data_IF_228590513406
#
_entry.id   IF_228590513406
#
_cell.length_a   1.000
_cell.length_b   1.000
_cell.length_c   1.000
_cell.angle_alpha   90.00
_cell.angle_beta   90.00
_cell.angle_gamma   90.00
#
_symmetry.space_group_name_H-M   'P 1'
#
loop_
_entity.id
_entity.type
_entity.pdbx_description
1 polymer ?
#
# COMPACT_ATOMS: atom_id res chain seq x y z
N UNK A 1 -3.44 -0.75 -15.75
CA UNK A 1 -2.54 -0.68 -14.40
C UNK A 1 -0.90 -0.79 -14.31
N UNK A 2 -0.53 -0.20 -15.75
CA UNK A 2 0.92 0.27 -15.45
C UNK A 2 1.34 0.97 -15.06
N UNK A 3 0.77 2.57 -14.78
CA UNK A 3 1.39 3.57 -14.01
C UNK A 3 1.79 2.77 -12.56
N UNK A 4 1.18 2.48 -11.94
CA UNK A 4 1.65 2.56 -10.61
C UNK A 4 2.64 1.48 -10.25
N UNK A 5 2.99 0.15 -11.35
CA UNK A 5 4.39 -0.20 -11.27
C UNK A 5 5.41 0.46 -11.58
N UNK A 6 5.26 1.20 -12.82
CA UNK A 6 6.19 2.49 -12.97
C UNK A 6 6.61 3.75 -11.86
N UNK A 7 5.53 3.94 -11.35
CA UNK A 7 5.38 5.01 -10.07
C UNK A 7 5.86 4.12 -8.93
N UNK A 8 6.19 2.97 -8.58
CA UNK A 8 6.31 2.27 -7.74
C UNK A 8 7.80 2.14 -7.86
N UNK A 9 8.40 1.45 -8.91
CA UNK A 9 9.70 1.27 -9.28
C UNK A 9 10.31 3.05 -9.32
N UNK A 10 9.86 3.82 -9.94
CA UNK A 10 10.34 5.19 -9.54
C UNK A 10 10.62 5.86 -8.12
N UNK A 11 9.64 5.27 -7.10
CA UNK A 11 9.85 5.89 -6.09
C UNK A 11 11.17 5.09 -5.17
N UNK A 12 11.25 3.82 -5.79
CA UNK A 12 12.32 2.90 -4.92
C UNK A 12 13.58 3.48 -5.38
N UNK A 13 13.45 3.65 -6.75
CA UNK A 13 14.90 3.91 -7.48
C UNK A 13 15.98 5.01 -6.89
N UNK A 14 14.69 6.35 -6.25
CA UNK A 14 14.94 7.72 -6.15
C UNK A 14 15.14 7.07 -4.69
N UNK A 15 14.45 6.63 -3.59
CA UNK A 15 14.56 6.23 -1.86
C UNK A 15 15.95 5.59 -1.97
N UNK A 16 16.75 4.55 -2.75
CA UNK A 16 17.98 4.42 -3.07
C UNK A 16 19.07 4.94 -3.34
N UNK A 17 19.00 5.73 -4.22
CA UNK A 17 19.62 7.43 -4.80
C UNK A 17 19.63 7.92 -3.60
N UNK A 18 19.33 8.24 -2.57
CA UNK A 18 19.06 9.48 -1.95
C UNK A 18 19.28 8.59 -0.75
N UNK A 19 20.12 7.47 -0.54
CA UNK A 19 20.25 6.37 0.89
C UNK A 19 19.00 6.56 2.10
N UNK A 20 17.89 7.07 1.72
CA UNK A 20 16.70 6.75 2.76
C UNK A 20 16.66 5.58 3.31
N UNK A 21 17.19 5.03 4.47
CA UNK A 21 16.69 4.42 5.03
C UNK A 21 15.42 4.15 4.97
N UNK A 22 14.65 3.10 5.17
CA UNK A 22 13.42 2.49 5.16
C UNK A 22 13.03 1.69 6.48
N UNK A 23 11.84 1.87 7.39
CA UNK A 23 11.13 0.70 7.92
C UNK A 23 10.69 -0.41 7.38
N UNK A 24 11.05 -1.93 7.68
CA UNK A 24 11.67 -2.23 8.94
C UNK A 24 13.31 -2.00 8.77
N UNK A 25 14.30 -1.38 9.94
CA UNK A 25 15.88 -1.20 9.40
C UNK A 25 16.33 -2.94 9.61
N UNK A 26 17.29 -2.92 9.08
CA UNK A 26 18.52 -4.05 9.48
C UNK A 26 18.48 -3.60 10.28
N UNK A 27 18.91 -4.88 11.54
CA UNK A 27 19.55 -5.06 12.84
C UNK A 27 20.45 -6.40 12.78
N UNK A 28 21.66 -6.70 13.27
CA UNK A 28 22.51 -7.78 13.67
C UNK A 28 21.60 -8.52 14.65
N UNK A 29 21.08 -8.57 15.08
CA UNK A 29 19.65 -8.88 16.36
C UNK A 29 18.28 -9.65 15.79
N UNK A 30 18.54 -9.96 14.27
CA UNK A 30 17.67 -10.07 13.54
C UNK A 30 17.76 -12.10 13.27
N UNK A 31 16.85 -12.88 13.23
CA UNK A 31 17.06 -14.05 12.71
C UNK A 31 16.69 -14.14 11.05
N UNK A 32 17.12 -15.47 10.35
CA UNK A 32 17.15 -15.41 9.06
C UNK A 32 15.57 -15.69 8.40
N UNK A 33 14.42 -15.53 9.51
CA UNK A 33 12.91 -15.51 9.14
C UNK A 33 12.71 -14.47 9.32
N UNK A 34 13.31 -13.46 9.99
CA UNK A 34 12.86 -12.07 10.46
C UNK A 34 13.67 -11.33 9.00
N UNK A 35 14.74 -11.54 8.25
CA UNK A 35 15.51 -10.77 7.83
C UNK A 35 14.49 -10.75 6.69
N UNK A 36 14.31 -12.40 6.05
CA UNK A 36 13.33 -12.71 4.84
C UNK A 36 12.35 -11.70 4.44
N UNK A 37 11.62 -12.20 6.21
CA UNK A 37 9.86 -11.43 5.95
C UNK A 37 10.14 -9.74 6.10
N UNK A 38 11.09 -9.49 6.25
CA UNK A 38 11.00 -7.74 5.85
C UNK A 38 11.98 -7.62 4.62
N UNK A 39 12.95 -8.16 4.07
CA UNK A 39 13.13 -7.78 2.46
C UNK A 39 11.90 -8.05 1.49
N UNK A 40 10.83 -9.09 2.06
CA UNK A 40 9.79 -9.76 1.45
C UNK A 40 8.94 -8.08 1.73
N UNK A 41 9.00 -7.40 2.59
CA UNK A 41 7.71 -6.30 2.66
C UNK A 41 8.43 -5.01 1.74
N UNK A 42 9.67 -4.74 2.43
CA UNK A 42 10.51 -3.87 1.72
C UNK A 42 10.46 -3.74 -0.11
N UNK A 43 10.30 -4.90 -0.77
CA UNK A 43 10.68 -5.13 -2.01
C UNK A 43 9.09 -5.66 -2.42
N UNK A 44 7.64 -5.91 -1.66
CA UNK A 44 6.67 -6.38 -2.44
C UNK A 44 5.43 -5.22 -2.06
N UNK A 45 5.93 -5.17 -0.60
CA UNK A 45 4.77 -3.98 -0.64
C UNK A 45 5.20 -2.52 -0.13
N UNK A 46 6.64 -1.70 -0.21
CA UNK A 46 6.78 -0.61 -0.28
C UNK A 46 6.90 -0.50 -1.83
N UNK A 47 6.77 0.78 -1.71
CA UNK A 47 5.50 1.76 -1.47
C UNK A 47 4.53 1.38 -0.94
N UNK A 48 3.26 1.08 -0.15
CA UNK A 48 2.08 1.69 0.24
C UNK A 48 1.23 1.96 -0.39
N UNK A 49 0.14 1.83 -1.73
CA UNK A 49 -0.41 2.49 -2.17
C UNK A 49 -2.00 2.19 -1.55
N UNK A 50 -2.16 3.02 -0.27
CA UNK A 50 -3.12 3.46 0.75
C UNK A 50 -4.41 4.29 0.37
N UNK A 51 -5.43 3.75 0.46
CA UNK A 51 -6.91 4.80 0.22
C UNK A 51 -7.46 4.57 1.27
N UNK A 52 -7.19 5.99 2.09
CA UNK A 52 -7.93 6.62 2.99
C UNK A 52 -9.61 6.99 3.33
N UNK A 53 -10.57 6.60 4.06
CA UNK A 53 -11.89 6.88 4.03
C UNK A 53 -12.17 7.50 5.53
N UNK A 54 -13.04 8.40 5.66
CA UNK A 54 -13.55 9.18 7.03
C UNK A 54 -15.03 9.21 7.07
N UNK A 55 -15.42 8.43 5.80
CA UNK A 55 -17.20 7.77 6.27
C UNK A 55 -17.15 6.57 6.01
N UNK A 56 -18.54 6.52 6.80
CA UNK A 56 -18.99 4.93 6.72
C UNK A 56 -19.98 4.73 5.86
N UNK A 57 -20.36 4.20 5.26
CA UNK A 57 -21.51 4.09 4.02
C UNK A 57 -22.02 2.80 4.43
N UNK A 58 -23.60 2.79 4.43
CA UNK A 58 -24.17 1.16 4.15
C UNK A 58 -24.19 0.44 3.13
N UNK A 59 -23.69 -1.00 2.76
CA UNK A 59 -23.34 -1.96 1.73
C UNK A 59 -24.36 -3.31 2.02
N UNK A 60 -25.19 -2.94 1.48
CA UNK A 60 -26.14 -4.77 1.59
C UNK A 60 -26.58 -4.74 2.99
N UNK A 61 -27.06 -3.64 3.58
CA UNK A 61 -27.36 -3.82 5.20
C UNK A 61 -25.98 -3.55 6.51
N UNK A 62 -24.50 -3.78 5.50
CA UNK A 62 -23.57 -3.68 6.85
C UNK A 62 -22.60 -2.43 6.86
N UNK A 63 -22.64 -1.72 7.65
CA UNK A 63 -21.84 -1.02 7.76
C UNK A 63 -20.18 -0.74 7.38
N UNK A 64 -19.70 -0.45 6.28
CA UNK A 64 -18.55 -0.15 6.03
C UNK A 64 -17.97 0.91 5.97
N UNK A 65 -16.74 0.89 6.01
CA UNK A 65 -15.51 2.28 5.89
C UNK A 65 -15.48 2.10 4.38
N UNK A 66 -16.15 3.66 3.65
CA UNK A 66 -16.18 3.80 2.11
C UNK A 66 -16.34 5.27 1.36
N UNK A 67 -15.99 5.17 0.48
CA UNK A 67 -16.50 6.52 -0.25
C UNK A 67 -17.48 6.82 -1.52
N UNK A 68 -18.87 6.77 -1.45
CA UNK A 68 -19.35 6.72 -2.40
C UNK A 68 -19.05 8.04 -3.54
N UNK A 69 -18.52 7.89 -4.75
CA UNK A 69 -18.69 8.72 -5.60
C UNK A 69 -19.52 8.51 -6.94
N UNK A 70 -19.82 9.23 -7.74
CA UNK A 70 -20.76 8.53 -9.04
C UNK A 70 -20.15 7.54 -9.75
N UNK A 71 -19.72 6.73 -9.72
CA UNK A 71 -19.21 5.42 -10.24
C UNK A 71 -18.95 4.21 -9.69
N UNK A 72 -19.66 4.56 -8.17
CA UNK A 72 -19.60 3.45 -7.44
C UNK A 72 -19.40 3.77 -6.13
N UNK A 73 -18.89 2.61 -4.96
CA UNK A 73 -18.93 2.71 -3.42
C UNK A 73 -17.49 1.98 -3.53
N UNK A 74 -15.94 2.65 -2.71
CA UNK A 74 -15.38 2.03 -2.97
C UNK A 74 -14.92 1.34 -1.47
N UNK A 75 -14.67 0.47 -1.00
CA UNK A 75 -14.97 -0.78 0.43
C UNK A 75 -13.14 -0.69 0.94
N UNK A 76 -12.92 0.15 1.71
CA UNK A 76 -12.15 0.66 2.95
C UNK A 76 -11.38 -0.57 3.34
N UNK A 77 -12.14 -1.52 3.56
CA UNK A 77 -11.97 -2.84 4.17
C UNK A 77 -10.45 -3.31 3.15
N UNK A 78 -9.89 -3.46 3.62
CA UNK A 78 -8.54 -4.08 3.02
C UNK A 78 -8.68 -5.41 2.21
N UNK A 79 -9.40 -5.22 1.21
CA UNK A 79 -8.81 -6.42 0.22
C UNK A 79 -7.67 -6.07 -0.70
N UNK A 80 -6.84 -6.96 -0.77
CA UNK A 80 -5.83 -7.25 -1.20
C UNK A 80 -6.29 -7.35 -3.17
N UNK A 81 -7.65 -7.19 -3.45
CA UNK A 81 -7.92 -7.22 -4.96
C UNK A 81 -9.20 -6.06 -5.21
N UNK A 82 -8.51 -5.10 -5.60
CA UNK A 82 -9.20 -4.25 -6.89
C UNK A 82 -8.57 -2.59 -6.99
N UNK A 83 -7.93 -2.59 -8.30
CA UNK A 83 -7.26 -1.33 -8.85
C UNK A 83 -8.49 -0.10 -8.70
N UNK A 84 -8.15 0.99 -9.29
CA UNK A 84 -8.11 2.35 -9.23
C UNK A 84 -8.23 2.99 -7.66
N UNK A 85 -7.77 3.86 -6.77
CA UNK A 85 -8.40 5.09 -7.48
C UNK A 85 -6.72 5.76 -7.46
N UNK A 86 -6.11 7.13 -8.12
CA UNK A 86 -5.36 7.86 -8.16
C UNK A 86 -4.80 8.96 -7.21
N UNK A 87 -3.57 8.96 -6.61
CA UNK A 87 -3.64 10.53 -5.61
C UNK A 87 -2.22 10.69 -6.71
N UNK A 88 -2.52 11.55 -7.78
CA UNK A 88 -1.67 12.83 -7.39
C UNK A 88 -2.31 13.93 -6.89
#
# INVERSE_FOLDING_TARGET
MEERVTFKERIKSELSYHNIKLYPYESDELDENEISLNDRIKQQLIPFAIVGSEKNVLIDGKQVRGRRNKWGVINGKLNFALGLFYIL
#
